data_IF_924332721485
#
_entry.id   IF_924332721485
#
_cell.length_a   1.000
_cell.length_b   1.000
_cell.length_c   1.000
_cell.angle_alpha   90.00
_cell.angle_beta   90.00
_cell.angle_gamma   90.00
#
_symmetry.space_group_name_H-M   'P 1'
#
loop_
_entity.id
_entity.type
_entity.pdbx_description
1 polymer ?
#
# COMPACT_ATOMS: atom_id res chain seq x y z
N UNK A 1 59.80 0.43 -29.01
CA UNK A 1 59.86 1.75 -28.68
C UNK A 1 58.81 2.26 -27.52
N UNK A 2 58.73 2.01 -26.10
CA UNK A 2 59.43 2.47 -25.38
C UNK A 2 58.53 4.05 -24.27
N UNK A 3 58.32 3.82 -23.25
CA UNK A 3 58.63 4.80 -22.19
C UNK A 3 56.84 5.72 -22.35
N UNK A 4 56.33 5.84 -21.47
CA UNK A 4 56.70 6.50 -20.00
C UNK A 4 55.89 6.39 -19.17
N UNK A 5 55.50 5.59 -17.82
CA UNK A 5 56.04 5.92 -16.84
C UNK A 5 56.15 7.60 -16.09
N UNK A 6 54.85 7.53 -14.95
CA UNK A 6 54.55 8.44 -14.30
C UNK A 6 54.43 7.92 -12.95
N UNK A 7 54.62 8.04 -12.11
CA UNK A 7 54.99 7.70 -10.82
C UNK A 7 54.41 8.76 -10.25
N UNK A 8 53.10 9.14 -9.55
CA UNK A 8 52.84 10.35 -8.47
C UNK A 8 52.36 9.43 -7.22
N UNK A 9 53.49 9.78 -6.00
CA UNK A 9 53.38 9.47 -4.89
C UNK A 9 53.19 10.58 -3.81
N UNK A 10 52.33 10.06 -2.83
CA UNK A 10 51.88 11.04 -2.23
C UNK A 10 50.53 11.50 -2.06
N UNK A 11 49.46 11.36 -0.92
CA UNK A 11 49.55 11.89 0.61
C UNK A 11 48.32 10.77 1.01
N UNK A 12 48.93 10.26 2.25
CA UNK A 12 47.52 9.65 3.11
C UNK A 12 47.29 10.77 3.71
N UNK A 13 45.99 10.88 3.35
CA UNK A 13 45.04 12.13 4.23
C UNK A 13 44.05 11.19 4.71
N UNK A 14 44.03 10.26 6.17
CA UNK A 14 43.11 9.36 6.97
C UNK A 14 41.69 10.69 6.81
N UNK A 15 40.84 10.02 6.44
CA UNK A 15 39.29 10.01 7.21
C UNK A 15 38.00 9.65 6.50
N UNK A 16 37.35 9.00 6.97
CA UNK A 16 36.39 7.91 6.80
C UNK A 16 36.45 6.81 6.04
N UNK A 17 35.95 5.65 6.40
CA UNK A 17 36.67 3.92 5.84
C UNK A 17 35.66 3.90 4.54
N UNK A 18 35.87 3.80 3.34
CA UNK A 18 35.12 3.10 2.29
C UNK A 18 36.48 2.51 1.92
N UNK A 19 36.64 1.06 2.03
CA UNK A 19 37.27 0.10 1.29
C UNK A 19 36.98 -0.41 0.27
N UNK A 20 36.91 -0.16 -1.22
CA UNK A 20 36.64 -0.66 -2.57
C UNK A 20 37.65 -1.96 -2.50
N UNK A 21 36.56 -2.92 -2.50
CA UNK A 21 37.22 -4.21 -2.73
C UNK A 21 36.83 -4.65 -3.81
N UNK A 22 36.95 -5.14 -5.13
CA UNK A 22 36.11 -5.31 -6.38
C UNK A 22 35.41 -6.60 -5.41
N UNK A 23 34.12 -6.60 -5.99
CA UNK A 23 33.03 -6.89 -6.29
C UNK A 23 31.91 -6.64 -5.22
N UNK A 24 31.44 -5.36 -4.69
CA UNK A 24 30.63 -4.99 -4.07
C UNK A 24 30.27 -4.29 -3.10
N UNK A 25 30.06 -3.20 -2.59
CA UNK A 25 29.82 -2.32 -1.52
C UNK A 25 29.60 -2.98 -0.14
N UNK A 26 30.40 -2.94 0.29
CA UNK A 26 30.63 -3.92 1.92
C UNK A 26 29.94 -2.16 2.85
N UNK A 27 29.00 -2.91 3.45
CA UNK A 27 28.06 -1.93 4.75
C UNK A 27 28.36 -2.91 6.25
N UNK A 28 28.09 -1.62 7.05
CA UNK A 28 28.07 -1.60 8.33
C UNK A 28 26.63 -1.40 8.49
N UNK A 29 26.14 -2.64 9.88
CA UNK A 29 25.29 -2.73 10.07
C UNK A 29 24.79 -3.59 11.88
N UNK A 30 23.42 -3.84 11.72
CA UNK A 30 23.32 -3.91 13.22
C UNK A 30 21.81 -5.21 12.80
N UNK A 31 22.37 -6.46 13.75
CA UNK A 31 21.28 -7.72 13.38
C UNK A 31 19.79 -7.18 14.29
N UNK A 32 18.88 -7.10 14.16
CA UNK A 32 17.66 -6.69 14.32
C UNK A 32 17.15 -8.20 14.96
N UNK A 33 17.00 -8.79 13.86
CA UNK A 33 17.02 -10.53 14.53
C UNK A 33 17.00 -11.45 13.60
N UNK A 34 17.34 -12.91 14.04
CA UNK A 34 17.83 -13.95 13.59
C UNK A 34 17.18 -14.73 14.18
N UNK A 35 16.08 -15.80 13.18
CA UNK A 35 15.61 -17.21 13.38
C UNK A 35 16.70 -18.11 13.76
N UNK A 36 17.23 -18.56 13.87
CA UNK A 36 18.16 -20.17 14.14
C UNK A 36 17.36 -20.76 13.16
N UNK A 37 15.99 -21.45 14.21
CA UNK A 37 15.25 -22.62 13.35
C UNK A 37 14.90 -21.79 12.20
N UNK A 38 14.22 -21.10 11.67
CA UNK A 38 14.10 -20.85 10.53
C UNK A 38 15.26 -20.54 9.78
N UNK A 39 16.38 -20.30 10.11
CA UNK A 39 17.44 -19.84 9.26
C UNK A 39 17.16 -18.28 8.39
N UNK A 40 17.16 -17.72 8.48
CA UNK A 40 16.44 -16.50 8.16
C UNK A 40 17.08 -14.99 9.54
N UNK A 41 17.20 -13.56 8.78
CA UNK A 41 17.84 -12.73 10.02
C UNK A 41 17.37 -11.14 9.09
N UNK A 42 17.31 -10.16 9.71
CA UNK A 42 17.31 -8.29 9.46
C UNK A 42 18.80 -8.12 9.86
N UNK A 43 18.73 -7.10 9.10
CA UNK A 43 20.32 -6.70 9.64
C UNK A 43 19.57 -4.84 9.24
N UNK A 44 19.23 -3.84 9.79
CA UNK A 44 19.72 -2.23 9.64
C UNK A 44 20.93 -2.13 9.22
N UNK A 45 21.31 -1.45 7.80
CA UNK A 45 22.58 -1.12 7.62
C UNK A 45 22.13 0.12 7.93
N UNK A 46 23.89 1.04 8.26
CA UNK A 46 24.16 2.28 8.54
C UNK A 46 23.59 3.16 7.47
N UNK A 47 23.09 3.13 6.32
CA UNK A 47 22.59 4.07 5.72
C UNK A 47 20.82 4.03 6.21
N UNK A 48 20.36 2.99 6.92
CA UNK A 48 18.92 3.24 7.83
C UNK A 48 18.18 2.44 6.92
N UNK A 49 18.70 1.09 5.85
CA UNK A 49 18.25 0.51 5.10
C UNK A 49 17.85 -1.00 5.38
N UNK A 50 16.99 -1.49 5.39
CA UNK A 50 16.85 -2.99 5.90
C UNK A 50 17.15 -3.98 5.23
N UNK A 51 17.90 -5.06 5.56
CA UNK A 51 18.48 -6.00 4.20
C UNK A 51 18.14 -7.06 5.19
N UNK A 52 17.84 -8.23 4.32
CA UNK A 52 17.20 -9.44 5.07
C UNK A 52 18.70 -10.65 4.40
N UNK A 53 19.24 -11.57 5.38
CA UNK A 53 19.93 -12.77 5.05
C UNK A 53 19.58 -14.16 5.17
N UNK A 54 20.07 -15.18 4.73
CA UNK A 54 19.48 -16.35 5.33
C UNK A 54 20.93 -17.28 5.60
N UNK A 55 20.68 -17.99 6.29
CA UNK A 55 21.75 -18.80 7.30
C UNK A 55 22.97 -19.42 6.23
N UNK A 56 22.79 -19.45 4.71
CA UNK A 56 23.78 -19.51 3.32
C UNK A 56 23.96 -18.47 3.33
N UNK A 57 23.91 -17.18 3.52
CA UNK A 57 25.12 -15.79 2.99
C UNK A 57 25.86 -15.42 4.72
N UNK A 58 25.48 -16.41 5.85
CA UNK A 58 26.49 -16.66 7.22
C UNK A 58 27.93 -16.80 6.64
N UNK A 59 28.60 -16.16 7.13
CA UNK A 59 30.04 -16.36 6.67
C UNK A 59 30.86 -16.86 8.24
N UNK A 60 29.87 -17.85 9.30
CA UNK A 60 30.76 -18.44 10.16
C UNK A 60 29.12 -18.87 11.02
N UNK A 61 28.98 -20.15 11.34
CA UNK A 61 27.97 -20.72 11.90
C UNK A 61 28.18 -20.07 13.68
N UNK A 62 27.74 -19.00 14.11
CA UNK A 62 27.94 -18.04 14.72
C UNK A 62 26.46 -17.31 15.30
N UNK A 63 25.67 -17.95 16.14
CA UNK A 63 24.27 -17.55 17.00
C UNK A 63 24.80 -16.03 16.75
N UNK A 64 23.57 -15.28 16.42
CA UNK A 64 23.57 -14.03 16.00
C UNK A 64 22.44 -13.04 16.63
N UNK A 65 22.94 -13.40 18.23
CA UNK A 65 21.95 -11.99 18.97
C UNK A 65 21.65 -10.99 18.44
N UNK A 66 20.66 -10.63 18.25
CA UNK A 66 19.93 -9.29 18.27
C UNK A 66 20.82 -8.06 18.99
N UNK A 67 21.32 -7.21 18.45
CA UNK A 67 22.31 -5.85 18.54
C UNK A 67 23.57 -5.98 17.87
N UNK A 68 23.98 -7.52 17.42
CA UNK A 68 25.40 -7.74 17.09
C UNK A 68 25.60 -6.94 15.98
N UNK A 69 26.81 -5.96 16.20
CA UNK A 69 27.26 -5.44 14.75
C UNK A 69 27.87 -6.22 13.63
N UNK A 70 27.53 -6.15 12.61
CA UNK A 70 28.12 -6.80 11.58
C UNK A 70 28.26 -6.07 10.34
N UNK A 71 29.11 -6.55 9.53
CA UNK A 71 29.71 -5.91 7.78
C UNK A 71 29.11 -7.05 7.07
N UNK A 72 28.02 -6.63 5.90
CA UNK A 72 27.80 -7.02 4.98
C UNK A 72 27.85 -6.91 3.43
N UNK A 73 27.34 -7.09 2.13
CA UNK A 73 27.45 -7.02 1.23
C UNK A 73 26.39 -6.56 0.74
N UNK A 74 26.11 -5.40 0.20
CA UNK A 74 24.10 -4.88 0.32
C UNK A 74 24.18 -5.28 -1.62
N UNK A 75 22.75 -5.67 -1.72
CA UNK A 75 22.39 -5.99 -3.17
C UNK A 75 20.93 -6.32 -3.17
N UNK A 76 20.47 -5.33 -3.72
CA UNK A 76 18.83 -5.61 -4.01
C UNK A 76 18.12 -6.28 -2.69
N UNK A 77 18.02 -5.41 -1.59
CA UNK A 77 17.30 -5.59 -0.66
C UNK A 77 18.08 -6.82 0.04
N UNK A 78 18.93 -7.69 -0.19
CA UNK A 78 19.43 -8.49 0.26
C UNK A 78 20.90 -8.54 0.98
N UNK A 79 21.02 -8.75 1.82
CA UNK A 79 22.61 -8.66 2.97
C UNK A 79 22.87 -10.31 2.21
N UNK A 80 24.64 -10.16 1.34
CA UNK A 80 24.88 -11.51 1.46
C UNK A 80 26.70 -11.02 2.13
N UNK A 81 27.24 -12.23 2.03
CA UNK A 81 28.35 -12.33 2.49
C UNK A 81 28.68 -11.49 4.32
N UNK A 82 27.77 -11.83 5.33
CA UNK A 82 27.29 -11.33 6.72
C UNK A 82 28.65 -11.94 7.18
N UNK A 83 29.15 -10.80 8.10
CA UNK A 83 29.95 -11.18 8.96
C UNK A 83 29.86 -10.42 10.56
N UNK A 84 29.67 -11.16 11.61
CA UNK A 84 29.79 -10.34 12.90
C UNK A 84 31.02 -9.79 13.40
N UNK A 85 31.22 -8.24 13.41
CA UNK A 85 32.17 -7.69 14.19
C UNK A 85 32.37 -8.00 15.59
N UNK A 86 33.14 -8.39 15.97
CA UNK A 86 33.19 -9.17 17.11
C UNK A 86 33.85 -7.62 17.98
N UNK A 87 33.41 -7.14 19.17
CA UNK A 87 33.80 -6.36 20.27
C UNK A 87 35.04 -6.89 20.78
N UNK A 88 36.41 -6.94 19.72
CA UNK A 88 37.17 -7.31 20.69
C UNK A 88 37.75 -6.20 22.03
N UNK A 89 36.81 -6.49 23.17
CA UNK A 89 37.22 -5.99 24.62
C UNK A 89 36.64 -6.98 25.57
N UNK A 90 37.83 -7.55 26.49
CA UNK A 90 37.67 -7.90 27.89
C UNK A 90 36.60 -8.39 28.39
N UNK A 91 37.24 -9.81 29.05
CA UNK A 91 36.79 -10.67 30.27
C UNK A 91 37.87 -10.73 31.22
N UNK A 92 37.88 -11.11 32.61
CA UNK A 92 36.99 -11.23 33.46
C UNK A 92 37.49 -10.48 34.97
N UNK A 93 36.03 -10.00 35.39
CA UNK A 93 36.95 -10.29 37.33
C UNK A 93 35.33 -10.18 37.86
N UNK A 94 35.22 -11.31 38.94
CA UNK A 94 34.73 -11.31 39.69
C UNK A 94 34.51 -10.04 40.86
N UNK A 95 33.11 -10.06 42.13
CA UNK A 95 33.05 -9.84 43.11
C UNK A 95 31.92 -9.89 43.89
N UNK A 96 31.41 -10.28 44.77
CA UNK A 96 30.29 -10.89 45.15
C UNK A 96 29.28 -9.50 46.33
N UNK A 97 28.33 -10.25 46.69
CA UNK A 97 27.72 -9.02 48.17
C UNK A 97 26.20 -8.72 47.62
N UNK A 98 25.75 -9.57 47.96
CA UNK A 98 24.46 -10.06 49.51
C UNK A 98 22.93 -8.98 49.34
N UNK A 99 22.09 -9.98 49.77
CA UNK A 99 20.68 -9.72 50.38
C UNK A 99 19.95 -8.94 50.21
N UNK A 100 18.49 -8.58 49.95
CA UNK A 100 16.96 -8.97 50.39
C UNK A 100 15.84 -9.86 50.09
N UNK A 101 15.30 -10.40 50.79
CA UNK A 101 14.11 -11.17 50.34
C UNK A 101 12.46 -10.18 50.44
N UNK A 102 11.55 -10.77 50.37
CA UNK A 102 10.58 -10.46 49.04
C UNK A 102 9.11 -9.98 49.03
N UNK A 103 8.60 -10.03 48.17
CA UNK A 103 7.28 -10.17 48.08
C UNK A 103 6.50 -8.65 47.85
N UNK A 104 6.22 -8.44 46.81
CA UNK A 104 5.05 -7.24 46.17
C UNK A 104 4.40 -7.70 44.99
N UNK A 105 3.27 -8.71 45.07
CA UNK A 105 2.23 -8.85 44.03
C UNK A 105 1.64 -7.95 43.57
N UNK A 106 1.39 -7.39 42.70
CA UNK A 106 0.23 -6.58 42.02
C UNK A 106 0.30 -6.55 40.70
N UNK A 107 -1.18 -5.97 40.32
CA UNK A 107 -1.61 -7.56 38.96
C UNK A 107 -0.54 -6.74 38.16
N UNK A 108 -0.85 -8.16 36.61
CA UNK A 108 -0.56 -8.68 36.05
C UNK A 108 -1.27 -6.99 34.89
N UNK A 109 -0.31 -6.75 33.93
CA UNK A 109 -0.80 -5.43 33.13
C UNK A 109 -1.17 -6.81 31.88
N UNK A 110 -2.64 -5.93 31.50
CA UNK A 110 -3.82 -6.81 30.51
C UNK A 110 -2.44 -7.18 29.52
N UNK A 111 -2.29 -8.16 28.84
CA UNK A 111 -1.94 -8.76 27.53
C UNK A 111 -2.86 -7.25 26.50
N UNK A 112 -1.70 -6.51 26.24
CA UNK A 112 -1.86 -6.07 25.34
C UNK A 112 -1.66 -6.73 24.15
N UNK A 113 -2.48 -7.79 23.60
CA UNK A 113 -1.98 -8.47 22.10
C UNK A 113 -1.43 -7.43 20.95
N UNK A 114 0.06 -8.00 20.35
CA UNK A 114 0.47 -7.53 19.74
C UNK A 114 -0.38 -7.56 18.40
N UNK A 115 -1.20 -6.20 18.12
CA UNK A 115 -1.40 -6.15 16.85
C UNK A 115 -0.78 -6.50 15.54
N UNK A 116 -1.38 -7.89 14.90
CA UNK A 116 -0.48 -8.18 13.97
C UNK A 116 -0.99 -7.44 12.98
N UNK A 117 0.69 -6.36 12.74
CA UNK A 117 1.09 -5.90 11.50
C UNK A 117 1.08 -6.74 10.59
N UNK A 118 -0.16 -7.01 9.88
CA UNK A 118 -0.02 -7.79 8.63
C UNK A 118 1.66 -7.97 7.69
N UNK A 119 2.14 -8.78 8.21
CA UNK A 119 3.05 -9.26 7.87
C UNK A 119 2.46 -10.07 6.45
N UNK A 120 3.45 -9.58 5.10
CA UNK A 120 2.64 -10.37 4.03
C UNK A 120 1.66 -9.80 2.91
N UNK A 121 0.90 -8.42 3.34
CA UNK A 121 0.53 -8.17 1.60
C UNK A 121 1.98 -8.70 0.80
N UNK A 122 1.62 -10.02 0.20
CA UNK A 122 2.55 -10.57 -1.14
C UNK A 122 2.15 -9.26 -1.84
N UNK A 123 2.31 -8.54 -2.71
CA UNK A 123 2.46 -7.48 -3.97
C UNK A 123 1.16 -7.93 -4.54
N UNK A 124 -0.03 -7.77 -4.38
CA UNK A 124 -1.14 -7.62 -4.59
C UNK A 124 -0.90 -7.01 -6.60
N UNK A 125 -1.44 -7.99 -7.41
CA UNK A 125 -1.36 -7.91 -8.92
C UNK A 125 -1.80 -6.03 -9.01
N UNK A 126 -0.60 -5.30 -9.17
CA UNK A 126 -0.70 -4.27 -10.01
C UNK A 126 -2.22 -3.80 -10.01
N UNK A 127 -3.16 -3.30 -8.86
CA UNK A 127 -4.27 -2.74 -8.99
C UNK A 127 -4.32 -1.66 -10.41
N UNK A 128 -5.23 -2.21 -11.30
CA UNK A 128 -5.59 -1.04 -12.04
C UNK A 128 -5.49 0.21 -11.86
N UNK A 129 -4.85 0.78 -12.40
CA UNK A 129 -4.65 2.54 -11.75
C UNK A 129 -5.57 3.57 -12.53
N UNK A 130 -5.95 2.72 -14.43
CA UNK A 130 -7.13 3.24 -15.31
C UNK A 130 -8.03 3.62 -14.83
N UNK A 131 -8.55 4.93 -14.98
CA UNK A 131 -10.29 5.31 -14.97
C UNK A 131 -11.10 3.87 -15.76
N UNK A 132 -10.63 3.80 -16.89
CA UNK A 132 -11.47 2.60 -17.74
C UNK A 132 -11.74 1.71 -17.42
N UNK A 133 -10.59 1.19 -16.45
CA UNK A 133 -10.88 -0.35 -15.85
C UNK A 133 -11.84 -0.01 -14.32
N UNK A 134 -11.82 1.27 -14.32
CA UNK A 134 -12.92 1.13 -12.87
C UNK A 134 -14.49 0.97 -13.02
N UNK A 135 -14.39 2.13 -14.06
CA UNK A 135 -15.91 1.69 -15.25
C UNK A 135 -16.44 0.30 -15.24
N UNK A 136 -15.55 -0.27 -15.90
CA UNK A 136 -15.93 -1.54 -16.36
C UNK A 136 -15.81 -2.48 -15.12
N UNK A 137 -15.18 -2.71 -14.15
CA UNK A 137 -14.52 -3.34 -12.96
C UNK A 137 -16.27 -3.39 -11.99
N UNK A 138 -17.18 -1.48 -12.50
CA UNK A 138 -18.15 -1.04 -11.39
C UNK A 138 -19.26 -1.92 -12.42
N UNK A 139 -19.17 -1.78 -13.67
CA UNK A 139 -20.18 -2.62 -14.33
C UNK A 139 -20.38 -4.18 -14.79
N UNK A 140 -19.63 -4.70 -13.99
CA UNK A 140 -19.20 -6.13 -14.56
C UNK A 140 -19.13 -6.64 -12.98
N UNK A 141 -17.64 -6.61 -12.45
CA UNK A 141 -17.23 -7.41 -11.18
C UNK A 141 -18.17 -7.02 -9.57
N UNK A 142 -18.44 -5.95 -9.93
CA UNK A 142 -19.15 -4.62 -8.45
C UNK A 142 -20.43 -4.62 -8.64
N UNK A 143 -21.57 -5.11 -9.81
CA UNK A 143 -22.43 -4.84 -10.19
C UNK A 143 -23.49 -5.33 -9.04
N UNK A 144 -22.96 -6.04 -8.31
CA UNK A 144 -24.16 -6.17 -7.48
C UNK A 144 -23.62 -6.67 -5.63
N UNK A 145 -22.33 -5.88 -5.60
CA UNK A 145 -21.17 -5.71 -4.95
C UNK A 145 -21.17 -3.81 -3.66
N UNK A 146 -21.47 -4.52 -3.04
CA UNK A 146 -22.08 -3.07 -1.99
C UNK A 146 -20.71 -3.19 -0.97
N UNK A 147 -19.99 -4.01 -0.97
CA UNK A 147 -18.84 -4.54 0.26
C UNK A 147 -17.82 -4.10 -0.09
N UNK A 148 -16.59 -3.39 0.83
CA UNK A 148 -15.54 -2.34 0.98
C UNK A 148 -15.69 -1.14 0.62
N UNK A 149 -14.71 -1.05 0.03
CA UNK A 149 -14.13 0.65 -0.10
C UNK A 149 -13.93 0.72 -1.72
N UNK A 150 -14.33 2.55 -2.09
CA UNK A 150 -14.12 3.12 -3.38
C UNK A 150 -13.39 4.41 -3.35
N UNK A 151 -12.45 4.33 -3.35
CA UNK A 151 -11.42 5.40 -3.48
C UNK A 151 -11.67 6.44 -4.52
N UNK A 152 -11.30 7.76 -4.38
CA UNK A 152 -11.71 8.85 -5.16
C UNK A 152 -11.70 9.03 -6.79
N UNK A 153 -10.67 8.38 -7.01
CA UNK A 153 -9.97 7.88 -8.31
C UNK A 153 -10.91 7.28 -9.05
N UNK A 154 -11.39 5.67 -8.21
CA UNK A 154 -12.32 4.92 -8.46
C UNK A 154 -13.90 5.67 -8.90
N UNK A 155 -14.39 5.97 -7.98
CA UNK A 155 -15.59 6.61 -7.51
C UNK A 155 -15.51 7.51 -9.04
N UNK A 156 -14.85 8.82 -9.45
CA UNK A 156 -14.61 9.56 -10.35
C UNK A 156 -14.60 9.15 -11.76
N UNK A 157 -13.89 8.13 -11.56
CA UNK A 157 -13.49 6.94 -13.20
C UNK A 157 -14.53 6.09 -13.29
N UNK A 158 -15.23 5.89 -12.58
CA UNK A 158 -16.95 5.65 -12.87
C UNK A 158 -17.85 6.49 -12.96
N UNK A 159 -18.08 7.32 -12.50
CA UNK A 159 -18.61 8.67 -12.94
C UNK A 159 -18.69 9.17 -14.35
N UNK A 160 -17.48 9.14 -14.42
CA UNK A 160 -17.21 9.87 -15.71
C UNK A 160 -17.26 9.17 -16.92
N UNK A 161 -16.95 7.47 -16.57
CA UNK A 161 -17.33 7.25 -17.77
C UNK A 161 -19.07 6.73 -18.20
N UNK A 162 -19.72 6.81 -17.05
CA UNK A 162 -20.96 6.79 -16.98
C UNK A 162 -21.98 7.67 -17.64
N UNK A 163 -21.62 9.09 -17.17
CA UNK A 163 -21.56 10.13 -17.37
C UNK A 163 -21.55 10.66 -19.74
N UNK A 164 -20.18 10.01 -19.38
CA UNK A 164 -19.88 9.58 -21.28
C UNK A 164 -20.78 8.93 -22.19
N UNK A 165 -21.08 7.69 -21.49
CA UNK A 165 -22.11 6.45 -21.89
C UNK A 165 -23.56 6.92 -21.61
N UNK A 166 -23.78 7.58 -20.48
CA UNK A 166 -25.15 7.94 -21.01
C UNK A 166 -25.15 9.38 -21.85
N UNK A 167 -24.08 10.52 -22.08
CA UNK A 167 -24.54 10.48 -23.51
C UNK A 167 -24.70 10.37 -24.89
N UNK A 168 -23.58 9.28 -24.94
CA UNK A 168 -23.50 8.68 -25.95
C UNK A 168 -24.93 8.09 -26.41
N UNK A 169 -25.35 7.72 -25.33
CA UNK A 169 -27.21 6.77 -25.32
C UNK A 169 -28.22 7.55 -25.77
N UNK A 170 -28.13 8.68 -25.10
CA UNK A 170 -28.54 10.18 -25.36
C UNK A 170 -28.65 10.67 -26.87
N UNK A 171 -27.26 10.66 -27.25
CA UNK A 171 -27.54 10.84 -28.78
C UNK A 171 -27.79 10.13 -29.88
N UNK A 172 -27.19 8.84 -29.50
CA UNK A 172 -27.93 7.39 -30.45
C UNK A 172 -29.60 7.46 -30.51
N UNK A 173 -30.02 8.10 -29.15
CA UNK A 173 -31.57 7.92 -29.10
C UNK A 173 -32.18 9.08 -29.98
N UNK A 174 -31.60 10.29 -29.84
CA UNK A 174 -32.21 11.85 -30.15
C UNK A 174 -31.82 11.54 -32.08
N UNK A 175 -30.66 11.34 -32.19
CA UNK A 175 -30.63 10.57 -33.87
C UNK A 175 -31.79 9.68 -33.98
N UNK A 176 -31.95 8.72 -34.00
CA UNK A 176 -32.88 7.46 -34.25
C UNK A 176 -34.60 8.84 -34.09
N UNK A 177 -34.66 9.50 -32.91
CA UNK A 177 -35.91 10.11 -33.19
C UNK A 177 -36.15 11.16 -34.14
N UNK A 178 -35.29 11.72 -34.60
CA UNK A 178 -35.10 12.81 -35.70
C UNK A 178 -35.49 11.84 -37.09
N UNK A 179 -34.66 10.56 -36.87
CA UNK A 179 -34.62 9.97 -38.40
C UNK A 179 -36.17 9.56 -38.70
N UNK A 180 -36.93 9.31 -37.76
CA UNK A 180 -38.11 8.88 -37.48
C UNK A 180 -39.42 9.41 -37.45
N UNK A 181 -39.15 11.01 -37.43
CA UNK A 181 -39.76 12.06 -37.48
C UNK A 181 -40.54 12.49 -36.62
N UNK A 182 -39.97 11.87 -35.11
CA UNK A 182 -40.86 12.04 -33.62
C UNK A 182 -40.81 13.63 -33.26
N UNK A 183 -39.99 14.18 -33.84
CA UNK A 183 -39.82 16.16 -33.14
C UNK A 183 -40.71 16.65 -34.00
N UNK A 184 -41.62 16.17 -35.14
CA UNK A 184 -42.05 16.94 -35.55
C UNK A 184 -43.60 17.28 -35.45
N UNK A 185 -43.70 15.87 -34.73
CA UNK A 185 -44.96 15.79 -34.64
C UNK A 185 -45.49 16.24 -32.73
N UNK A 186 -45.15 17.01 -32.25
CA UNK A 186 -45.19 16.81 -31.03
C UNK A 186 -45.20 15.38 -29.52
N UNK A 187 -44.86 14.58 -30.74
CA UNK A 187 -44.57 13.44 -29.73
C UNK A 187 -43.30 13.32 -29.02
N UNK A 188 -43.34 12.23 -28.14
CA UNK A 188 -42.93 12.33 -26.74
C UNK A 188 -41.33 11.43 -27.80
N UNK A 189 -40.27 11.85 -27.44
CA UNK A 189 -39.25 11.24 -28.08
C UNK A 189 -39.11 9.76 -27.63
N UNK A 190 -39.59 8.88 -28.16
CA UNK A 190 -39.89 7.50 -27.39
C UNK A 190 -38.16 6.61 -27.29
N UNK A 191 -37.89 6.84 -28.83
CA UNK A 191 -36.20 6.05 -28.67
C UNK A 191 -35.69 6.36 -27.43
N UNK A 192 -35.45 8.34 -27.31
CA UNK A 192 -34.37 8.52 -26.40
C UNK A 192 -34.78 8.50 -25.15
N UNK A 193 -36.53 8.42 -24.62
CA UNK A 193 -36.86 7.95 -23.65
C UNK A 193 -36.80 6.79 -23.15
N UNK A 194 -36.74 5.68 -23.93
CA UNK A 194 -36.78 4.37 -23.66
C UNK A 194 -35.19 4.15 -23.41
N UNK A 195 -34.18 4.30 -24.38
CA UNK A 195 -32.88 4.00 -24.33
C UNK A 195 -32.46 4.80 -23.24
N UNK A 196 -32.51 5.95 -22.60
CA UNK A 196 -32.32 6.58 -21.27
C UNK A 196 -32.80 5.62 -20.29
N UNK A 197 -34.33 5.59 -20.15
CA UNK A 197 -34.54 4.61 -19.31
C UNK A 197 -33.88 3.09 -18.78
N UNK A 198 -34.22 2.71 -19.50
CA UNK A 198 -33.19 1.45 -20.32
C UNK A 198 -31.53 1.32 -19.15
N UNK A 199 -31.06 2.20 -19.69
CA UNK A 199 -29.57 3.07 -19.16
C UNK A 199 -29.57 2.75 -17.72
N UNK A 200 -30.58 4.04 -17.34
CA UNK A 200 -30.76 4.17 -15.54
C UNK A 200 -31.08 2.79 -15.28
N UNK A 201 -32.14 2.06 -15.64
CA UNK A 201 -32.28 0.80 -15.05
C UNK A 201 -30.90 -0.27 -14.97
N UNK A 202 -30.25 -0.59 -15.89
CA UNK A 202 -29.26 -1.31 -15.89
C UNK A 202 -28.07 -0.87 -14.96
N UNK A 203 -27.63 0.29 -15.21
CA UNK A 203 -26.94 1.37 -14.20
C UNK A 203 -27.30 1.04 -12.72
N UNK A 204 -28.05 1.09 -12.59
CA UNK A 204 -29.33 1.54 -10.92
C UNK A 204 -28.28 0.52 -9.97
N UNK A 205 -28.48 -0.65 -10.08
CA UNK A 205 -27.35 -1.50 -8.88
C UNK A 205 -25.83 -0.83 -8.53
N UNK A 206 -25.19 -1.20 -10.01
CA UNK A 206 -23.50 -0.22 -9.56
C UNK A 206 -23.62 0.92 -9.35
N UNK A 207 -24.48 2.10 -9.92
CA UNK A 207 -24.27 3.25 -9.25
C UNK A 207 -24.51 3.23 -8.14
N UNK A 208 -24.78 2.22 -7.25
CA UNK A 208 -26.05 2.46 -5.27
C UNK A 208 -24.38 2.03 -5.22
N UNK A 209 -23.69 1.19 -5.77
CA UNK A 209 -22.94 0.25 -5.07
C UNK A 209 -21.69 1.31 -4.79
N UNK A 210 -21.65 1.77 -5.77
CA UNK A 210 -20.31 2.72 -5.67
C UNK A 210 -20.75 3.73 -5.08
N UNK A 211 -21.84 4.56 -4.97
CA UNK A 211 -22.20 5.49 -3.51
C UNK A 211 -21.98 4.81 -1.82
N UNK A 212 -22.98 3.67 -2.01
CA UNK A 212 -22.50 2.68 -0.72
C UNK A 212 -20.85 2.37 -0.50
N UNK A 213 -20.08 1.78 -1.23
CA UNK A 213 -18.30 1.74 -0.91
C UNK A 213 -17.61 3.21 -0.79
N UNK A 214 -17.78 4.09 -1.74
CA UNK A 214 -17.69 5.80 -1.48
C UNK A 214 -17.71 6.04 -0.08
N UNK A 215 -19.11 6.31 0.50
CA UNK A 215 -19.32 6.69 2.07
C UNK A 215 -18.77 5.29 3.13
N UNK A 216 -18.22 3.83 3.00
CA UNK A 216 -17.35 3.04 3.42
C UNK A 216 -16.40 3.51 3.52
N UNK A 217 -15.75 3.94 2.78
CA UNK A 217 -14.57 5.25 2.44
C UNK A 217 -14.14 5.99 3.38
N UNK A 218 -15.14 6.71 3.87
CA UNK A 218 -15.01 7.77 4.80
C UNK A 218 -15.80 7.29 5.93
N UNK A 219 -15.48 5.59 5.99
CA UNK A 219 -16.49 5.19 7.84
C UNK A 219 -18.04 5.19 7.55
N UNK A 220 -18.24 5.93 7.18
CA UNK A 220 -19.98 5.93 7.26
C UNK A 220 -20.46 5.01 6.84
N UNK A 221 -21.99 4.80 7.26
CA UNK A 221 -22.87 3.88 6.23
C UNK A 221 -23.36 4.03 5.23
N UNK A 222 -23.41 2.63 4.59
CA UNK A 222 -23.74 2.63 3.20
C UNK A 222 -25.14 3.32 3.07
N UNK A 223 -25.73 3.20 4.33
CA UNK A 223 -27.80 3.58 4.59
C UNK A 223 -28.04 4.90 4.07
N UNK A 224 -26.85 6.07 4.96
CA UNK A 224 -26.52 7.41 4.11
C UNK A 224 -26.50 7.43 2.71
N UNK A 225 -26.88 6.56 1.65
CA UNK A 225 -26.66 6.67 0.31
C UNK A 225 -28.58 6.53 -0.20
N UNK A 226 -29.22 7.09 0.79
CA UNK A 226 -30.36 6.93 0.85
C UNK A 226 -31.21 8.80 0.45
N UNK A 227 -29.90 9.24 1.31
CA UNK A 227 -30.06 10.62 0.90
C UNK A 227 -30.55 10.86 -0.89
N UNK A 228 -29.63 10.96 -1.20
CA UNK A 228 -30.46 10.69 -3.00
C UNK A 228 -31.47 10.67 -2.91
N UNK A 229 -32.30 10.28 -2.60
CA UNK A 229 -34.08 10.23 -2.68
C UNK A 229 -34.76 11.70 -2.34
N UNK A 230 -33.72 12.24 -1.58
CA UNK A 230 -33.86 13.62 -1.11
C UNK A 230 -33.79 14.90 -2.47
N UNK A 231 -34.30 15.40 -3.16
CA UNK A 231 -34.03 16.19 -4.80
C UNK A 231 -33.42 17.56 -4.10
N UNK A 232 -32.10 17.55 -4.92
CA UNK A 232 -31.17 18.76 -4.78
C UNK A 232 -30.26 18.59 -3.55
N UNK A 233 -31.35 18.58 -2.20
CA UNK A 233 -30.12 18.19 -1.23
C UNK A 233 -29.43 17.38 -0.70
N UNK A 234 -29.94 16.33 -1.11
CA UNK A 234 -29.39 15.00 -0.91
C UNK A 234 -28.31 14.48 -2.19
N UNK A 235 -28.28 14.64 -3.18
CA UNK A 235 -27.36 14.61 -4.24
C UNK A 235 -26.01 15.82 -3.56
N UNK A 236 -26.59 17.19 -3.42
CA UNK A 236 -24.92 17.78 -2.94
C UNK A 236 -24.54 17.07 -1.97
N UNK A 237 -24.82 16.94 -0.79
CA UNK A 237 -24.64 16.06 0.03
C UNK A 237 -23.76 14.88 0.26
N UNK A 238 -23.82 13.84 -0.90
CA UNK A 238 -23.32 12.55 -1.50
C UNK A 238 -22.19 13.52 -2.33
N UNK A 239 -22.73 14.26 -3.11
CA UNK A 239 -21.27 14.97 -3.48
C UNK A 239 -20.57 15.78 -2.95
N UNK A 240 -20.34 15.94 -2.17
CA UNK A 240 -19.52 16.41 -1.18
C UNK A 240 -18.84 15.58 -0.34
N UNK A 241 -19.63 14.35 0.42
CA UNK A 241 -18.85 13.23 0.20
C UNK A 241 -18.02 12.38 -0.75
N UNK A 242 -18.39 12.61 -1.90
CA UNK A 242 -17.27 12.50 -2.88
C UNK A 242 -16.24 12.78 -3.27
N UNK A 243 -16.02 14.00 -2.52
CA UNK A 243 -14.68 14.97 -2.80
C UNK A 243 -13.72 14.60 -1.48
N UNK A 244 -14.85 14.62 0.03
CA UNK A 244 -13.50 14.37 1.26
C UNK A 244 -12.41 13.49 0.70
N UNK A 245 -11.21 13.34 0.75
CA UNK A 245 -10.00 12.55 1.47
C UNK A 245 -10.35 11.12 1.75
N UNK A 246 -9.81 10.33 0.86
CA UNK A 246 -9.90 8.69 1.19
C UNK A 246 -9.01 8.70 3.09
N UNK A 247 -9.65 8.27 3.54
CA UNK A 247 -8.78 7.63 5.02
C UNK A 247 -7.83 6.77 4.76
N UNK A 248 -6.81 7.20 5.47
CA UNK A 248 -5.48 6.81 5.00
C UNK A 248 -5.00 5.78 6.06
N UNK A 249 -6.07 5.04 7.02
CA UNK A 249 -6.36 3.97 7.97
C UNK A 249 -7.54 3.25 7.58
N UNK A 250 -6.92 2.06 7.92
CA UNK A 250 -8.39 0.95 8.02
C UNK A 250 -9.60 1.35 8.77
N UNK A 251 -10.66 0.90 8.64
CA UNK A 251 -11.97 1.64 8.76
C UNK A 251 -12.63 -0.02 8.80
N UNK A 252 -13.53 0.00 9.50
CA UNK A 252 -15.07 -1.47 9.51
C UNK A 252 -15.41 -1.75 8.01
N UNK A 253 -15.11 -1.28 7.28
CA UNK A 253 -15.46 -1.62 6.18
C UNK A 253 -14.29 -2.22 5.16
N UNK A 254 -13.15 -2.42 5.59
CA UNK A 254 -11.95 -3.37 4.93
C UNK A 254 -10.29 -2.07 5.43
N UNK A 255 -9.09 -2.92 4.51
CA UNK A 255 -8.09 -1.56 4.76
C UNK A 255 -8.12 -1.08 3.34
N UNK A 256 -7.27 0.04 3.39
CA UNK A 256 -7.06 1.13 2.20
C UNK A 256 -6.72 0.67 1.55
N UNK A 257 -7.81 1.30 0.38
CA UNK A 257 -7.86 1.01 -0.85
C UNK A 257 -6.17 1.43 -1.63
N UNK A 258 -5.31 0.22 -2.46
CA UNK A 258 -4.39 0.34 -2.94
C UNK A 258 -4.28 1.64 -3.97
N UNK A 259 -3.09 2.58 -3.49
CA UNK A 259 -2.22 3.12 -4.26
C UNK A 259 -2.56 5.26 -3.60
N UNK A 260 -3.21 4.52 -2.54
CA UNK A 260 -3.41 5.76 -1.72
C UNK A 260 -2.18 6.31 -1.05
N UNK A 261 -1.28 7.62 -1.42
CA UNK A 261 -0.18 8.21 -0.66
C UNK A 261 -0.50 8.58 0.34
N UNK A 262 -0.29 8.26 1.78
CA UNK A 262 -0.54 9.40 2.56
C UNK A 262 0.47 10.05 3.01
#
# INVERSE_FOLDING_TARGET
>A
MSHGLARGLGLVSHLGGDVAIKGGWVMRGEVLHYDEDQGFGFITGADGNRYTFTRENLRRQTAMPRGTAVEFQAGGGQARDVFAIAAQAASPAADAGTSAAPAQAAPAPAAVAPQAQHFGRAAEPAEPTDLWSYFWRGVTQNYFNFAGRARRKEYWGYCLFWTVALLVIIGIGVFADVEIGNFDNAEVPAMTVGLFGMFLLATFLPSLGMIVRRLHDLGLTGWLCLLILIPTFGSLIILVFALIPTQGRENQWGPVPAGVII
#
